data_IF_236245624296
#
_entry.id   IF_236245624296
#
_cell.length_a   1.000
_cell.length_b   1.000
_cell.length_c   1.000
_cell.angle_alpha   90.00
_cell.angle_beta   90.00
_cell.angle_gamma   90.00
#
_symmetry.space_group_name_H-M   'P 1'
#
loop_
_entity.id
_entity.type
_entity.pdbx_description
1 polymer ?
#
# COMPACT_ATOMS: atom_id res chain seq x y z
N UNK A 1 -37.95 10.75 -17.75
CA UNK A 1 -37.43 11.07 -19.17
C UNK A 1 -37.33 12.05 -19.55
N UNK A 2 -36.13 12.41 -20.44
CA UNK A 2 -36.09 13.81 -20.65
C UNK A 2 -34.79 14.55 -19.69
N UNK A 3 -34.22 13.68 -18.74
CA UNK A 3 -33.60 14.18 -17.81
C UNK A 3 -32.25 13.62 -17.68
N UNK A 4 -31.23 14.39 -17.43
CA UNK A 4 -29.82 14.02 -17.59
C UNK A 4 -29.49 13.05 -16.38
N UNK A 5 -29.02 11.50 -16.77
CA UNK A 5 -28.97 10.53 -15.45
C UNK A 5 -27.67 10.67 -14.57
N UNK A 6 -27.04 11.78 -14.42
CA UNK A 6 -25.94 12.02 -13.95
C UNK A 6 -26.83 12.71 -12.80
N UNK A 7 -27.55 13.53 -13.05
CA UNK A 7 -28.35 14.22 -11.69
C UNK A 7 -28.86 12.80 -10.51
N UNK A 8 -28.93 12.06 -11.38
CA UNK A 8 -29.54 10.43 -10.18
C UNK A 8 -27.77 9.90 -9.40
N UNK A 9 -27.12 10.05 -10.14
CA UNK A 9 -25.77 9.65 -9.57
C UNK A 9 -25.12 10.66 -8.40
N UNK A 10 -24.76 9.90 -7.12
CA UNK A 10 -24.22 10.22 -6.25
C UNK A 10 -23.24 11.18 -6.46
N UNK A 11 -22.52 12.17 -5.93
CA UNK A 11 -21.70 13.64 -6.49
C UNK A 11 -20.03 12.88 -6.46
N UNK A 12 -19.80 11.88 -5.08
CA UNK A 12 -18.72 11.10 -5.15
C UNK A 12 -18.62 10.22 -6.04
N UNK A 13 -19.08 9.38 -7.05
CA UNK A 13 -19.32 8.43 -7.92
C UNK A 13 -19.19 8.73 -9.18
N UNK A 14 -19.73 10.23 -9.28
CA UNK A 14 -19.85 11.08 -10.67
C UNK A 14 -18.12 10.65 -11.38
N UNK A 15 -17.37 10.95 -10.80
CA UNK A 15 -16.25 11.06 -11.57
C UNK A 15 -15.77 9.49 -12.07
N UNK A 16 -15.52 8.64 -11.22
CA UNK A 16 -15.86 7.38 -11.50
C UNK A 16 -16.56 6.87 -12.96
N UNK A 17 -17.93 7.70 -13.00
CA UNK A 17 -19.10 7.10 -14.29
C UNK A 17 -18.45 7.62 -14.99
N UNK A 18 -17.79 9.06 -15.25
CA UNK A 18 -17.33 9.60 -16.63
C UNK A 18 -16.27 9.01 -16.93
N UNK A 19 -15.10 8.97 -15.88
CA UNK A 19 -13.84 7.56 -16.63
C UNK A 19 -14.56 6.68 -17.11
N UNK A 20 -15.24 5.66 -16.62
CA UNK A 20 -15.62 4.43 -17.20
C UNK A 20 -16.71 4.55 -18.99
N UNK A 21 -17.21 5.55 -18.75
CA UNK A 21 -17.78 5.85 -19.95
C UNK A 21 -16.66 6.73 -20.87
N UNK A 22 -15.74 7.07 -20.85
CA UNK A 22 -14.88 7.52 -21.46
C UNK A 22 -13.64 6.30 -22.23
N UNK A 23 -13.13 5.56 -20.89
CA UNK A 23 -12.49 4.34 -21.32
C UNK A 23 -13.29 3.14 -22.19
N UNK A 24 -14.34 3.71 -22.11
CA UNK A 24 -15.28 2.48 -22.53
C UNK A 24 -15.57 2.90 -23.94
N UNK A 25 -15.50 4.31 -24.46
CA UNK A 25 -16.10 4.96 -25.88
C UNK A 25 -14.33 5.08 -26.25
N UNK A 26 -13.33 5.04 -25.89
CA UNK A 26 -11.87 5.44 -26.17
C UNK A 26 -11.33 4.23 -26.97
N UNK A 27 -11.57 2.70 -26.80
CA UNK A 27 -11.57 1.81 -27.76
C UNK A 27 -11.10 2.03 -29.14
N UNK A 28 -10.28 1.84 -29.65
CA UNK A 28 -10.48 2.47 -31.23
C UNK A 28 -11.07 1.08 -31.73
N UNK A 29 -11.97 1.23 -32.81
CA UNK A 29 -12.37 -0.22 -33.70
C UNK A 29 -10.71 0.15 -34.56
N UNK A 30 -10.26 -0.77 -35.00
CA UNK A 30 -9.09 -0.74 -35.80
C UNK A 30 -9.70 -0.46 -37.25
N UNK A 31 -9.41 0.41 -38.12
CA UNK A 31 -10.07 0.56 -39.27
C UNK A 31 -8.36 0.84 -39.74
N UNK A 32 -8.06 0.20 -40.13
CA UNK A 32 -7.13 -0.03 -41.59
C UNK A 32 -6.98 -1.76 -41.86
N UNK A 33 -7.42 -1.56 -43.03
CA UNK A 33 -7.43 -3.07 -43.90
C UNK A 33 -6.19 -3.85 -44.08
N UNK A 34 -6.22 -5.23 -43.74
CA UNK A 34 -6.03 -6.43 -45.10
C UNK A 34 -6.51 -7.47 -44.04
N UNK A 35 -7.07 -8.50 -44.90
CA UNK A 35 -7.98 -9.77 -44.35
C UNK A 35 -6.69 -10.74 -43.15
N UNK A 36 -7.54 -11.14 -42.24
CA UNK A 36 -7.99 -12.28 -41.82
C UNK A 36 -9.26 -12.23 -40.90
N UNK A 37 -9.89 -13.04 -40.81
CA UNK A 37 -11.19 -13.60 -40.39
C UNK A 37 -11.21 -13.56 -38.95
N UNK A 38 -10.58 -12.93 -37.98
CA UNK A 38 -11.00 -12.54 -36.71
C UNK A 38 -12.37 -11.45 -36.38
N UNK A 39 -13.89 -12.85 -36.25
CA UNK A 39 -14.90 -11.42 -35.73
C UNK A 39 -14.84 -10.68 -34.28
N UNK A 40 -14.39 -9.60 -34.23
CA UNK A 40 -14.51 -8.40 -33.51
C UNK A 40 -15.81 -7.77 -33.52
N UNK A 41 -16.39 -8.97 -32.62
CA UNK A 41 -17.90 -8.76 -32.37
C UNK A 41 -17.69 -8.23 -30.76
N UNK A 42 -17.34 -7.25 -30.39
CA UNK A 42 -16.52 -6.66 -28.81
C UNK A 42 -17.79 -5.66 -28.26
N UNK A 43 -18.86 -5.67 -27.86
CA UNK A 43 -19.58 -4.64 -27.11
C UNK A 43 -18.57 -4.74 -26.14
N UNK A 44 -17.93 -3.37 -25.80
CA UNK A 44 -17.09 -3.24 -24.81
C UNK A 44 -18.11 -3.21 -23.74
N UNK A 45 -18.14 -4.25 -22.72
CA UNK A 45 -19.34 -4.24 -21.25
C UNK A 45 -18.32 -3.55 -20.48
N UNK A 46 -18.40 -2.51 -19.71
CA UNK A 46 -17.94 -1.98 -18.62
C UNK A 46 -18.89 -2.16 -17.41
N UNK A 47 -18.22 -2.60 -16.36
CA UNK A 47 -19.45 -2.09 -14.70
C UNK A 47 -18.74 -1.64 -14.20
N UNK A 48 -19.71 -0.73 -13.20
CA UNK A 48 -19.36 0.30 -11.55
C UNK A 48 -20.22 0.06 -10.75
N UNK A 49 -19.25 0.15 -9.58
CA UNK A 49 -20.33 0.20 -8.32
C UNK A 49 -20.82 1.87 -8.49
N UNK A 50 -21.90 2.58 -8.48
CA UNK A 50 -22.74 3.58 -7.55
C UNK A 50 -23.51 4.13 -6.70
N UNK A 51 -23.91 4.84 -6.38
CA UNK A 51 -25.14 5.01 -5.16
C UNK A 51 -25.63 5.82 -6.46
N UNK A 52 -27.23 5.37 -6.91
CA UNK A 52 -28.44 6.29 -7.29
C UNK A 52 -29.31 6.67 -6.53
N UNK A 53 -29.71 8.04 -6.80
CA UNK A 53 -30.85 8.80 -5.87
C UNK A 53 -32.17 7.84 -5.28
N UNK A 54 -32.91 8.00 -4.12
CA UNK A 54 -33.99 7.29 -4.16
C UNK A 54 -35.41 8.25 -4.63
N UNK A 55 -35.61 8.08 -5.37
CA UNK A 55 -36.94 8.30 -5.73
C UNK A 55 -38.05 9.62 -4.59
N UNK A 56 -38.08 10.22 -4.83
CA UNK A 56 -38.93 11.05 -3.12
C UNK A 56 -39.81 10.58 -3.31
N UNK A 57 -40.68 9.70 -3.21
CA UNK A 57 -42.63 9.50 -3.31
C UNK A 57 -43.11 10.62 -2.58
N UNK A 58 -44.07 11.12 -3.06
CA UNK A 58 -45.33 12.22 -2.52
C UNK A 58 -46.34 11.50 -1.72
N UNK A 59 -45.82 10.24 -0.93
CA UNK A 59 -46.84 9.50 -0.64
C UNK A 59 -46.63 9.80 1.10
N UNK A 60 -45.62 10.80 1.45
CA UNK A 60 -45.46 11.37 3.12
C UNK A 60 -45.74 12.37 3.09
N UNK A 61 -46.61 13.12 2.70
CA UNK A 61 -46.41 14.67 3.02
C UNK A 61 -46.26 16.07 2.04
N UNK A 62 -46.78 16.64 2.10
CA UNK A 62 -46.34 17.90 0.70
C UNK A 62 -45.16 18.97 1.37
N UNK A 63 -44.49 18.65 1.81
CA UNK A 63 -43.06 19.03 2.11
C UNK A 63 -41.69 18.21 1.48
N UNK A 64 -41.40 18.51 0.09
CA UNK A 64 -40.77 17.81 -0.73
C UNK A 64 -39.47 18.66 -0.26
N UNK A 65 -39.53 19.93 0.25
CA UNK A 65 -38.17 20.89 0.35
C UNK A 65 -36.97 20.42 1.15
N UNK A 66 -37.79 19.77 2.36
CA UNK A 66 -36.88 19.22 3.89
C UNK A 66 -36.51 17.66 3.81
N UNK A 67 -36.59 17.06 2.95
CA UNK A 67 -36.49 15.65 2.96
C UNK A 67 -34.98 15.55 2.00
N UNK A 68 -34.20 15.07 3.84
CA UNK A 68 -32.72 14.42 2.98
C UNK A 68 -32.90 13.28 2.16
N UNK A 69 -32.15 13.62 1.27
CA UNK A 69 -31.08 12.92 -0.29
C UNK A 69 -30.78 11.37 -0.09
N UNK A 70 -31.78 10.52 0.10
CA UNK A 70 -31.54 9.12 0.27
C UNK A 70 -30.86 8.57 -1.13
N UNK A 71 -29.56 8.03 -0.96
CA UNK A 71 -29.34 6.92 -2.00
C UNK A 71 -29.20 5.47 -1.83
N UNK A 72 -29.33 5.00 -2.99
CA UNK A 72 -29.24 3.61 -2.75
C UNK A 72 -27.65 2.63 -3.70
N UNK A 73 -27.16 1.66 -3.14
CA UNK A 73 -25.82 0.84 -4.05
C UNK A 73 -26.58 0.65 -5.01
N UNK A 74 -25.82 0.09 -6.50
CA UNK A 74 -26.30 -0.66 -7.52
C UNK A 74 -25.09 -0.83 -8.26
N UNK A 75 -24.76 -2.23 -8.87
CA UNK A 75 -24.11 -2.36 -9.59
C UNK A 75 -24.26 -1.86 -11.12
N UNK A 76 -23.79 -0.64 -12.14
CA UNK A 76 -24.47 -0.51 -13.49
C UNK A 76 -23.59 -1.26 -14.17
N UNK A 77 -24.17 -1.48 -15.31
CA UNK A 77 -23.41 -2.70 -16.31
C UNK A 77 -23.90 -1.64 -17.71
N UNK A 78 -22.28 -0.75 -17.98
CA UNK A 78 -22.60 0.11 -19.30
C UNK A 78 -22.50 -0.57 -20.66
N UNK A 79 -22.97 -0.51 -21.80
CA UNK A 79 -23.12 -0.86 -22.74
C UNK A 79 -23.09 -0.22 -23.91
N UNK A 80 -22.47 0.21 -25.19
CA UNK A 80 -22.35 1.19 -26.30
C UNK A 80 -23.01 0.73 -26.98
N UNK A 81 -24.13 1.33 -27.71
CA UNK A 81 -25.04 0.80 -28.98
C UNK A 81 -24.67 1.67 -29.54
N UNK A 82 -24.00 1.31 -31.18
CA UNK A 82 -24.23 2.54 -32.39
C UNK A 82 -25.54 2.22 -33.26
N UNK A 83 -26.60 3.22 -33.27
CA UNK A 83 -27.18 3.03 -34.40
C UNK A 83 -26.91 3.57 -35.60
N UNK A 84 -27.14 3.42 -36.98
CA UNK A 84 -26.55 3.78 -38.09
C UNK A 84 -28.04 4.06 -38.85
N UNK A 85 -28.22 5.78 -38.61
CA UNK A 85 -29.46 5.57 -39.51
C UNK A 85 -29.46 7.08 -40.61
N UNK A 86 -30.44 7.09 -41.30
CA UNK A 86 -29.63 7.55 -42.86
C UNK A 86 -29.00 9.45 -42.56
N UNK A 87 -29.45 9.66 -41.40
CA UNK A 87 -28.85 11.06 -40.66
C UNK A 87 -27.74 11.35 -39.77
N UNK A 88 -27.23 9.82 -40.08
CA UNK A 88 -25.38 10.05 -39.40
C UNK A 88 -26.00 8.91 -38.33
N UNK A 89 -24.19 8.80 -37.52
CA UNK A 89 -24.24 7.59 -36.86
C UNK A 89 -24.29 8.18 -35.24
N UNK A 90 -26.05 7.66 -34.70
CA UNK A 90 -25.90 7.53 -33.11
C UNK A 90 -24.98 7.16 -32.28
N UNK A 91 -24.56 7.13 -30.60
CA UNK A 91 -23.85 6.43 -30.02
C UNK A 91 -25.11 6.32 -28.67
N UNK A 92 -25.64 5.32 -28.51
CA UNK A 92 -26.46 4.99 -27.16
C UNK A 92 -25.39 4.69 -26.52
N UNK A 93 -25.99 4.56 -25.06
CA UNK A 93 -25.62 4.29 -24.10
C UNK A 93 -26.58 3.59 -23.34
N UNK A 94 -26.47 2.25 -23.11
CA UNK A 94 -27.19 1.42 -22.13
C UNK A 94 -26.92 1.37 -21.36
N UNK A 95 -27.56 1.35 -19.82
CA UNK A 95 -27.09 0.92 -18.60
C UNK A 95 -28.13 0.13 -17.93
N UNK A 96 -27.80 -1.22 -17.41
CA UNK A 96 -28.48 -1.87 -16.71
C UNK A 96 -28.11 -2.09 -14.90
N UNK A 97 -29.11 -1.63 -14.43
CA UNK A 97 -28.90 -1.44 -12.96
C UNK A 97 -29.00 -2.51 -12.11
N UNK A 98 -28.13 -2.99 -11.11
CA UNK A 98 -28.69 -3.67 -10.48
C UNK A 98 -28.27 -3.96 -8.83
N UNK A 99 -29.51 -3.12 -8.11
CA UNK A 99 -29.61 -2.84 -6.73
C UNK A 99 -28.73 -4.01 -5.90
N UNK A 100 -27.77 -3.76 -5.07
CA UNK A 100 -27.35 -4.07 -3.78
C UNK A 100 -27.69 -3.98 -2.59
N UNK A 101 -27.78 -5.30 -1.70
CA UNK A 101 -28.51 -5.27 -0.20
C UNK A 101 -27.36 -5.86 0.57
N UNK A 102 -27.37 -5.22 2.03
CA UNK A 102 -26.63 -6.00 2.90
C UNK A 102 -27.03 -7.21 2.95
N UNK A 103 -26.22 -8.34 3.28
CA UNK A 103 -26.14 -9.75 3.70
C UNK A 103 -26.63 -9.96 4.99
N UNK A 104 -26.83 -8.78 5.61
CA UNK A 104 -27.49 -8.68 7.04
C UNK A 104 -29.03 -8.55 6.92
N UNK A 105 -30.27 -9.20 7.75
CA UNK A 105 -31.17 -8.90 7.70
C UNK A 105 -31.95 -8.49 9.16
N UNK A 106 -31.24 -8.91 9.93
CA UNK A 106 -31.43 -9.11 11.51
C UNK A 106 -30.06 -7.91 12.30
N UNK A 107 -30.16 -7.62 13.82
CA UNK A 107 -28.93 -7.14 14.29
C UNK A 107 -27.98 -8.27 14.78
N UNK A 108 -27.27 -7.92 14.53
CA UNK A 108 -26.19 -8.87 15.16
C UNK A 108 -26.12 -10.61 14.51
N UNK A 109 -26.58 -10.67 13.45
CA UNK A 109 -26.55 -11.68 12.31
C UNK A 109 -25.54 -12.83 12.77
N UNK A 110 -25.65 -14.08 13.30
CA UNK A 110 -24.48 -14.96 13.07
C UNK A 110 -25.01 -15.51 11.16
N UNK A 111 -23.42 -15.67 10.80
CA UNK A 111 -23.52 -15.73 9.46
C UNK A 111 -22.48 -17.07 9.37
N UNK A 112 -23.30 -18.24 8.84
CA UNK A 112 -22.26 -19.63 8.79
C UNK A 112 -21.99 -19.68 7.70
N UNK A 113 -22.18 -19.35 6.76
CA UNK A 113 -21.62 -19.36 4.90
C UNK A 113 -21.53 -18.44 4.60
N UNK A 114 -20.69 -17.37 5.17
CA UNK A 114 -19.97 -16.01 4.50
C UNK A 114 -19.36 -16.45 3.42
N UNK A 115 -19.72 -16.03 2.32
CA UNK A 115 -18.30 -15.81 1.40
C UNK A 115 -17.62 -14.51 1.63
N UNK A 116 -16.01 -15.28 1.34
CA UNK A 116 -15.02 -14.48 2.08
C UNK A 116 -14.48 -13.39 1.02
N UNK A 117 -13.97 -12.38 1.45
CA UNK A 117 -13.42 -11.21 0.64
C UNK A 117 -12.43 -10.80 0.77
N UNK A 118 -11.43 -10.45 -0.04
CA UNK A 118 -10.33 -9.73 0.03
C UNK A 118 -9.96 -8.60 0.22
N UNK A 119 -9.07 -7.83 1.06
CA UNK A 119 -8.64 -6.14 1.40
C UNK A 119 -7.10 -6.89 1.25
N UNK A 120 -6.79 -5.76 0.86
CA UNK A 120 -5.40 -5.39 0.80
C UNK A 120 -4.81 -3.92 1.22
N UNK A 121 -3.89 -3.23 1.64
CA UNK A 121 -3.12 -2.46 1.71
C UNK A 121 -2.00 -2.65 1.26
N UNK A 122 -1.24 -1.74 1.39
CA UNK A 122 0.31 -1.29 1.39
C UNK A 122 1.04 -0.95 2.88
N UNK A 123 2.68 -1.08 3.01
CA UNK A 123 2.73 -0.87 4.49
C UNK A 123 2.51 0.35 5.09
N UNK A 124 2.05 1.15 4.65
CA UNK A 124 1.70 2.63 5.30
C UNK A 124 -0.21 2.63 5.65
N UNK A 125 -0.61 1.22 5.64
CA UNK A 125 -1.55 1.32 6.46
C UNK A 125 -3.20 1.93 4.84
N UNK A 126 -2.95 2.26 3.87
CA UNK A 126 -3.36 2.79 2.85
C UNK A 126 -4.52 1.60 2.03
N UNK A 127 -5.09 1.53 1.92
CA UNK A 127 -5.98 0.16 0.92
C UNK A 127 -5.64 0.76 -0.68
N UNK A 128 -4.92 -0.63 -1.08
CA UNK A 128 -5.03 -0.61 -2.41
C UNK A 128 -5.99 -1.41 -3.61
N UNK A 129 -6.73 -2.04 -2.44
CA UNK A 129 -7.87 -3.20 -3.19
C UNK A 129 -8.90 -3.64 -1.81
N UNK A 130 -10.25 -3.69 -2.91
CA UNK A 130 -10.89 -4.43 -1.81
C UNK A 130 -11.88 -5.20 -2.48
N UNK A 131 -12.26 -6.51 -2.43
CA UNK A 131 -13.23 -7.10 -3.16
C UNK A 131 -14.76 -6.63 -3.13
N UNK A 132 -15.14 -6.38 -4.47
CA UNK A 132 -16.31 -6.34 -4.42
C UNK A 132 -17.55 -7.07 -3.95
N UNK A 133 -17.17 -8.25 -3.20
CA UNK A 133 -17.82 -9.28 -2.39
C UNK A 133 -17.84 -8.55 -0.92
N UNK A 134 -17.06 -7.92 -0.64
CA UNK A 134 -17.35 -7.27 0.60
C UNK A 134 -18.28 -6.09 0.85
N UNK A 135 -19.12 -5.69 -0.20
CA UNK A 135 -19.92 -4.64 -0.74
C UNK A 135 -20.99 -5.22 0.32
N UNK A 136 -21.65 -6.21 0.03
CA UNK A 136 -22.64 -6.19 1.15
C UNK A 136 -22.50 -6.50 2.38
N UNK A 137 -21.37 -6.69 2.60
CA UNK A 137 -20.98 -6.84 4.53
C UNK A 137 -20.53 -5.29 4.73
N UNK A 138 -20.02 -4.42 4.15
CA UNK A 138 -19.24 -3.44 4.76
C UNK A 138 -20.30 -2.47 4.30
N UNK A 139 -20.23 -2.49 3.39
CA UNK A 139 -21.22 -0.98 2.52
C UNK A 139 -20.07 0.07 1.86
N UNK A 140 -18.85 -0.58 1.91
CA UNK A 140 -18.15 0.44 1.17
C UNK A 140 -18.15 0.25 -0.32
N UNK A 141 -17.53 1.09 -0.54
CA UNK A 141 -17.40 1.01 -2.48
C UNK A 141 -16.15 0.89 -2.63
N UNK A 142 -15.30 0.35 -4.14
CA UNK A 142 -14.06 0.40 -4.24
C UNK A 142 -13.40 1.55 -4.36
N UNK A 143 -14.13 2.51 -5.42
CA UNK A 143 -14.10 4.01 -5.14
C UNK A 143 -13.93 4.81 -3.78
N UNK A 144 -14.43 3.92 -2.89
CA UNK A 144 -14.72 5.22 -1.67
C UNK A 144 -13.45 4.45 -0.40
N UNK A 145 -12.95 3.68 -1.07
CA UNK A 145 -12.06 3.18 -0.27
C UNK A 145 -10.70 3.90 -0.12
N UNK A 146 -10.32 4.21 -1.75
CA UNK A 146 -8.89 4.58 -2.04
C UNK A 146 -8.53 5.65 -1.26
N UNK A 147 -7.10 5.50 -1.08
CA UNK A 147 -6.71 6.48 0.00
C UNK A 147 -7.29 6.54 1.68
N UNK A 148 -8.08 5.37 1.76
CA UNK A 148 -8.67 5.62 3.24
C UNK A 148 -7.35 4.59 4.14
N UNK A 149 -7.07 4.81 5.15
CA UNK A 149 -6.45 3.58 6.12
C UNK A 149 -6.95 2.60 6.70
N UNK A 150 -6.64 1.65 6.54
CA UNK A 150 -6.89 0.11 6.85
C UNK A 150 -7.66 0.28 8.46
N UNK A 151 -6.37 0.40 8.65
CA UNK A 151 -6.17 0.65 10.45
C UNK A 151 -7.10 1.16 11.07
N UNK A 152 -8.00 2.26 10.09
CA UNK A 152 -9.02 2.92 10.91
C UNK A 152 -10.38 2.18 10.79
N UNK A 153 -10.40 1.09 10.18
CA UNK A 153 -11.55 -0.12 10.18
C UNK A 153 -11.40 -0.81 11.30
N UNK A 154 -10.62 -0.66 12.20
CA UNK A 154 -10.24 -1.46 13.47
C UNK A 154 -10.93 -0.96 14.61
N UNK A 155 -11.53 -1.58 15.08
CA UNK A 155 -12.25 -1.38 16.93
C UNK A 155 -10.86 -0.87 17.51
N UNK A 156 -11.07 -0.14 18.55
CA UNK A 156 -9.90 0.49 18.97
C UNK A 156 -9.36 -0.20 19.94
N UNK A 157 -10.82 -0.40 20.67
CA UNK A 157 -10.16 -1.88 21.76
C UNK A 157 -9.22 -3.25 21.15
N UNK A 158 -9.33 -3.56 19.97
CA UNK A 158 -8.96 -4.72 18.89
C UNK A 158 -7.68 -4.30 18.44
N UNK A 159 -7.17 -3.19 18.47
CA UNK A 159 -5.63 -2.64 18.17
C UNK A 159 -4.31 -3.02 18.38
N UNK A 160 -4.54 -3.44 19.98
CA UNK A 160 -3.63 -4.38 20.83
C UNK A 160 -3.27 -5.55 20.36
N UNK A 161 -4.64 -6.31 19.83
CA UNK A 161 -4.48 -7.70 19.61
C UNK A 161 -4.00 -7.50 18.41
N UNK A 162 -4.48 -6.86 17.58
CA UNK A 162 -3.96 -6.34 15.66
C UNK A 162 -2.51 -6.15 15.81
N UNK A 163 -2.27 -5.64 16.56
CA UNK A 163 -0.76 -5.16 17.09
C UNK A 163 0.35 -6.35 16.74
N UNK A 164 -0.09 -7.48 17.71
CA UNK A 164 0.90 -8.94 17.93
C UNK A 164 0.63 -9.84 16.25
N UNK A 165 -0.76 -9.21 15.87
CA UNK A 165 -1.03 -9.72 14.63
C UNK A 165 0.27 -9.09 13.64
N UNK A 166 0.18 -8.09 13.69
CA UNK A 166 1.08 -7.36 12.54
C UNK A 166 2.72 -7.56 12.58
N UNK A 167 2.83 -8.02 14.50
CA UNK A 167 3.87 -8.27 14.01
C UNK A 167 4.85 -9.82 13.54
N UNK A 168 3.36 -10.56 13.98
CA UNK A 168 3.52 -11.87 13.20
C UNK A 168 3.34 -11.41 11.42
N UNK A 169 2.86 -11.41 11.10
CA UNK A 169 2.58 -10.78 9.67
C UNK A 169 4.05 -10.57 9.07
N UNK A 170 4.69 -9.09 10.11
CA UNK A 170 6.14 -8.89 9.19
C UNK A 170 7.37 -10.18 9.54
N UNK A 171 6.89 -11.04 10.63
CA UNK A 171 7.87 -12.30 10.92
C UNK A 171 8.16 -13.36 9.79
N UNK A 172 6.60 -13.93 9.67
CA UNK A 172 6.22 -14.83 9.27
C UNK A 172 5.97 -14.82 7.64
N UNK A 173 5.38 -13.80 7.69
CA UNK A 173 4.93 -13.39 6.37
C UNK A 173 3.42 -13.30 6.23
N UNK A 174 2.90 -14.67 6.66
CA UNK A 174 1.36 -14.88 6.92
C UNK A 174 1.23 -15.30 8.64
N UNK A 175 -0.55 -15.17 8.51
CA UNK A 175 -0.77 -15.60 10.16
C UNK A 175 -1.97 -16.42 9.65
N UNK A 176 -2.16 -17.22 10.22
CA UNK A 176 -2.93 -18.60 9.60
C UNK A 176 -4.73 -17.85 10.43
N UNK A 177 -5.45 -18.73 10.12
CA UNK A 177 -6.81 -17.86 10.39
C UNK A 177 -6.89 -17.83 12.15
N UNK A 178 -7.07 -16.32 12.24
CA UNK A 178 -6.97 -15.02 13.37
C UNK A 178 -7.85 -15.09 14.49
N UNK A 179 -7.87 -14.79 15.29
CA UNK A 179 -9.36 -15.07 16.41
C UNK A 179 -10.24 -13.42 16.03
N UNK A 180 -11.73 -13.70 16.37
CA UNK A 180 -11.95 -13.16 15.48
C UNK A 180 -12.59 -11.35 16.34
N UNK A 181 -12.29 -10.45 15.25
CA UNK A 181 -12.21 -8.44 15.83
C UNK A 181 -13.04 -8.50 15.12
N UNK A 182 -13.29 -6.33 15.34
CA UNK A 182 -14.31 -6.03 14.51
C UNK A 182 -13.72 -4.85 14.12
N UNK A 183 -14.45 -5.06 12.44
CA UNK A 183 -14.52 -4.35 11.59
C UNK A 183 -15.66 -3.36 10.62
N UNK A 184 -15.22 -2.35 11.04
CA UNK A 184 -16.22 -0.99 10.97
C UNK A 184 -16.55 -1.17 9.79
N UNK A 185 -17.86 -1.50 9.37
CA UNK A 185 -18.97 -0.45 8.24
C UNK A 185 -18.97 0.78 7.57
N UNK A 186 -19.27 1.01 6.94
CA UNK A 186 -19.89 2.18 6.59
C UNK A 186 -21.02 2.93 6.73
N UNK A 187 -21.70 2.54 7.94
CA UNK A 187 -22.82 2.62 8.58
C UNK A 187 -21.81 2.92 10.22
N UNK A 188 -21.17 2.62 9.97
CA UNK A 188 -20.19 3.12 11.14
C UNK A 188 -20.42 2.14 12.71
N UNK A 189 -21.00 1.27 12.33
CA UNK A 189 -21.26 0.10 13.35
C UNK A 189 -20.01 -0.83 13.07
N UNK A 190 -19.87 -2.15 13.72
CA UNK A 190 -18.83 -2.73 13.89
C UNK A 190 -19.45 -4.21 13.53
N UNK A 191 -18.78 -5.53 12.17
CA UNK A 191 -18.97 -6.59 11.92
C UNK A 191 -17.89 -7.19 12.52
N UNK A 192 -18.09 -8.46 12.95
CA UNK A 192 -17.07 -9.55 13.53
C UNK A 192 -16.74 -10.27 12.19
N UNK A 193 -15.73 -10.64 12.71
CA UNK A 193 -15.01 -11.23 11.72
C UNK A 193 -13.25 -11.84 11.32
N UNK A 194 -13.07 -13.30 11.08
CA UNK A 194 -11.80 -13.77 11.42
C UNK A 194 -11.12 -13.45 10.15
N UNK A 195 -9.45 -13.54 9.92
CA UNK A 195 -8.98 -13.34 8.93
C UNK A 195 -7.82 -13.77 9.11
N UNK A 196 -7.43 -14.65 7.64
CA UNK A 196 -6.42 -14.98 7.03
C UNK A 196 -5.36 -14.33 6.43
N UNK A 197 -4.01 -14.12 7.27
CA UNK A 197 -3.14 -12.70 6.75
C UNK A 197 -2.01 -13.49 5.98
N UNK A 198 -1.23 -12.93 4.77
CA UNK A 198 -0.55 -13.09 4.06
C UNK A 198 0.03 -11.70 3.60
N UNK A 199 1.44 -11.86 3.38
CA UNK A 199 2.55 -10.42 3.18
C UNK A 199 3.10 -10.98 2.10
N UNK A 200 3.48 -9.90 1.16
CA UNK A 200 4.69 -9.82 -0.11
C UNK A 200 5.22 -8.90 0.11
N UNK A 201 6.54 -9.80 0.24
CA UNK A 201 8.31 -9.06 1.05
C UNK A 201 8.82 -8.80 -0.73
N UNK A 202 9.07 -8.13 -0.57
CA UNK A 202 10.24 -7.57 -1.69
C UNK A 202 11.21 -8.55 -1.84
N UNK A 203 12.03 -9.24 -3.14
CA UNK A 203 12.87 -10.02 -2.57
C UNK A 203 14.16 -9.15 -3.02
N UNK A 204 14.33 -7.81 -3.16
CA UNK A 204 15.67 -7.07 -3.73
C UNK A 204 15.42 -6.04 -2.12
N UNK A 205 14.74 -5.52 -2.01
CA UNK A 205 14.65 -4.56 -0.99
C UNK A 205 14.22 -5.04 0.47
N UNK A 206 14.20 -6.31 0.52
CA UNK A 206 13.51 -7.01 1.68
C UNK A 206 12.25 -5.98 2.31
N UNK A 207 11.49 -4.90 2.08
CA UNK A 207 11.09 -4.61 2.71
C UNK A 207 9.50 -5.04 2.42
N UNK A 208 8.34 -5.11 2.94
CA UNK A 208 7.13 -5.52 2.91
C UNK A 208 6.24 -4.50 1.88
N UNK A 209 5.93 -4.88 0.81
CA UNK A 209 5.17 -3.96 -0.03
C UNK A 209 3.23 -4.29 -0.20
N UNK A 210 2.75 -5.27 0.21
CA UNK A 210 1.90 -5.23 0.93
C UNK A 210 1.78 -6.22 1.85
N UNK A 211 0.13 -5.85 2.41
CA UNK A 211 -0.65 -7.03 2.94
C UNK A 211 -2.29 -7.68 2.63
N UNK A 212 -2.03 -8.79 3.02
CA UNK A 212 -3.43 -9.36 1.82
C UNK A 212 -4.04 -9.65 3.57
N UNK A 213 -5.32 -9.55 3.72
CA UNK A 213 -6.62 -10.15 4.61
C UNK A 213 -7.60 -10.33 3.41
N UNK A 214 -7.84 -11.88 4.03
CA UNK A 214 -8.74 -12.82 3.20
C UNK A 214 -10.03 -12.83 4.85
N UNK A 215 -10.96 -11.93 4.52
CA UNK A 215 -11.71 -12.06 5.31
C UNK A 215 -12.84 -13.13 5.61
N UNK A 216 -13.54 -13.49 6.79
CA UNK A 216 -14.66 -14.87 6.68
C UNK A 216 -15.87 -13.74 8.23
N UNK A 217 -16.98 -13.59 7.44
CA UNK A 217 -17.67 -12.72 8.54
C UNK A 217 -18.50 -13.40 9.12
N UNK A 218 -18.26 -13.50 10.48
CA UNK A 218 -18.83 -14.46 11.89
C UNK A 218 -20.51 -13.83 12.15
N UNK A 219 -20.51 -12.00 12.55
CA UNK A 219 -21.40 -11.55 13.33
C UNK A 219 -21.93 -10.00 12.61
N UNK A 220 -22.98 -10.19 12.06
CA UNK A 220 -23.31 -8.51 11.70
C UNK A 220 -23.30 -7.10 12.56
N UNK A 221 -23.51 -6.38 12.14
CA UNK A 221 -23.26 -4.99 13.20
C UNK A 221 -24.69 -4.79 13.61
N UNK A 222 -24.87 -3.91 14.18
CA UNK A 222 -25.86 -4.21 15.57
C UNK A 222 -27.00 -3.36 14.16
N UNK A 223 -26.86 -2.51 13.13
CA UNK A 223 -27.46 -1.97 12.38
C UNK A 223 -27.27 -3.05 11.71
N UNK A 224 -28.59 -3.86 10.61
CA UNK A 224 -28.38 -4.70 9.85
C UNK A 224 -27.72 -3.79 8.31
N UNK A 225 -28.28 -2.79 8.17
CA UNK A 225 -28.34 -1.64 6.79
C UNK A 225 -26.68 -1.39 6.81
N UNK A 226 -25.63 -1.38 6.18
CA UNK A 226 -24.53 -1.49 6.10
C UNK A 226 -24.54 0.09 5.31
N UNK A 227 -25.40 0.22 4.70
CA UNK A 227 -25.54 1.59 3.33
C UNK A 227 -26.03 2.53 4.01
N UNK A 228 -26.59 2.39 5.23
CA UNK A 228 -27.42 3.36 6.08
C UNK A 228 -26.22 4.82 6.10
N UNK A 229 -26.18 6.05 5.63
CA UNK A 229 -25.55 7.24 5.96
C UNK A 229 -25.47 7.55 7.78
N UNK A 230 -24.37 7.14 8.06
CA UNK A 230 -24.66 7.98 10.08
C UNK A 230 -24.40 9.07 9.62
N UNK A 231 -24.99 10.54 10.76
CA UNK A 231 -24.04 11.46 11.13
C UNK A 231 -23.36 11.33 11.97
N UNK A 232 -22.05 12.67 11.86
CA UNK A 232 -20.84 12.03 13.42
C UNK A 232 -21.54 12.59 14.19
N UNK A 233 -20.99 11.65 15.21
CA UNK A 233 -21.62 11.84 16.95
C UNK A 233 -20.46 12.61 17.02
N UNK A 234 -20.84 13.63 17.65
CA UNK A 234 -20.71 14.74 18.59
C UNK A 234 -19.71 14.02 19.55
N UNK A 235 -18.57 14.06 19.62
CA UNK A 235 -18.39 13.52 21.31
C UNK A 235 -17.29 14.24 22.16
N UNK A 236 -17.64 14.25 23.49
CA UNK A 236 -17.47 14.94 24.93
C UNK A 236 -15.94 14.17 25.16
N UNK A 237 -15.26 14.80 26.35
CA UNK A 237 -14.01 14.77 26.66
C UNK A 237 -13.45 13.24 26.35
N UNK A 238 -13.66 12.08 27.01
CA UNK A 238 -13.85 10.94 27.34
C UNK A 238 -13.16 10.12 25.89
N UNK A 239 -14.02 11.06 24.67
CA UNK A 239 -13.55 10.00 23.59
C UNK A 239 -12.41 10.85 22.95
N UNK A 240 -11.37 11.89 23.23
CA UNK A 240 -10.80 12.10 22.74
C UNK A 240 -9.65 11.28 23.14
N UNK A 241 -9.41 11.33 24.76
CA UNK A 241 -7.90 10.47 25.48
C UNK A 241 -8.23 9.13 24.64
N UNK A 242 -9.34 8.35 24.46
CA UNK A 242 -9.19 6.89 23.76
C UNK A 242 -8.96 7.36 21.93
N UNK A 243 -9.18 8.30 21.60
CA UNK A 243 -9.19 8.02 20.00
C UNK A 243 -7.95 8.90 20.17
N UNK A 244 -6.77 9.33 21.15
CA UNK A 244 -5.54 9.73 20.87
C UNK A 244 -4.84 8.09 21.06
N UNK A 245 -5.03 7.35 22.06
CA UNK A 245 -4.14 6.05 22.50
C UNK A 245 -4.60 5.15 21.30
N UNK A 246 -5.77 4.99 20.02
CA UNK A 246 -6.11 4.40 19.40
C UNK A 246 -5.43 4.68 17.93
N UNK A 247 -5.07 6.29 17.82
CA UNK A 247 -4.00 6.58 17.00
C UNK A 247 -2.83 6.16 16.94
N UNK A 248 -1.85 6.48 18.39
CA UNK A 248 -0.72 6.07 18.35
C UNK A 248 -0.51 4.70 18.40
N UNK A 249 -1.89 3.37 18.63
CA UNK A 249 -1.79 2.05 18.67
C UNK A 249 -1.42 1.77 16.55
N UNK A 250 -2.37 3.01 16.17
CA UNK A 250 -2.60 2.66 14.34
C UNK A 250 -0.95 3.27 14.59
N UNK A 251 -0.13 4.11 14.63
CA UNK A 251 1.43 4.41 14.44
C UNK A 251 2.08 3.54 14.64
N UNK A 252 1.97 2.89 15.61
CA UNK A 252 2.88 1.70 16.33
C UNK A 252 2.69 0.95 14.85
N UNK A 253 1.71 0.15 14.25
CA UNK A 253 0.99 -0.83 13.84
C UNK A 253 2.04 -0.46 12.12
N UNK A 254 1.80 0.58 11.96
CA UNK A 254 2.28 1.01 10.85
C UNK A 254 4.28 1.15 11.03
N UNK A 255 4.40 1.64 11.75
CA UNK A 255 5.87 1.06 12.52
C UNK A 255 6.45 -0.15 12.09
N UNK A 256 5.61 -0.76 13.09
CA UNK A 256 5.86 -2.13 12.93
C UNK A 256 6.11 -2.60 11.35
N UNK A 257 5.53 -2.36 10.52
CA UNK A 257 5.52 -2.89 8.72
C UNK A 257 6.52 -1.80 8.37
N UNK A 258 7.24 -1.00 8.83
CA UNK A 258 8.18 -0.53 7.82
C UNK A 258 9.86 -0.26 8.87
N UNK A 259 9.71 -0.74 9.82
CA UNK A 259 10.68 -1.09 10.65
C UNK A 259 11.58 -2.38 11.20
N UNK A 260 10.19 -3.25 11.48
CA UNK A 260 10.28 -4.69 11.75
C UNK A 260 11.43 -5.31 10.80
N UNK A 261 12.43 -6.00 11.12
CA UNK A 261 13.17 -6.69 9.86
C UNK A 261 11.72 -7.85 9.87
N UNK A 262 12.07 -7.76 8.16
CA UNK A 262 11.50 -9.34 7.67
C UNK A 262 12.32 -10.25 8.11
N UNK A 263 11.47 -11.60 7.81
CA UNK A 263 12.29 -12.97 8.11
C UNK A 263 13.72 -12.77 7.20
N UNK A 264 13.47 -12.62 6.06
CA UNK A 264 14.67 -12.74 4.68
C UNK A 264 15.80 -11.82 5.64
N UNK A 265 14.99 -10.62 5.54
CA UNK A 265 16.48 -9.53 6.19
C UNK A 265 17.23 -9.98 7.54
N UNK A 266 16.26 -10.57 8.51
CA UNK A 266 17.12 -11.32 9.31
C UNK A 266 18.36 -12.33 9.11
N UNK A 267 17.77 -13.28 8.20
CA UNK A 267 18.71 -14.16 7.95
C UNK A 267 19.71 -13.46 6.98
N UNK A 268 19.74 -12.85 5.97
CA UNK A 268 20.68 -11.96 5.47
C UNK A 268 21.91 -11.47 6.58
N UNK A 269 21.25 -10.40 7.43
CA UNK A 269 21.87 -9.92 8.39
C UNK A 269 22.46 -11.13 9.44
N UNK A 270 21.98 -12.36 9.53
CA UNK A 270 23.12 -12.90 10.23
C UNK A 270 24.01 -13.60 9.21
N UNK A 271 23.80 -14.09 8.09
CA UNK A 271 24.51 -14.33 7.21
C UNK A 271 26.18 -13.33 6.91
N UNK A 272 25.76 -12.47 6.82
CA UNK A 272 26.35 -11.42 6.90
C UNK A 272 27.58 -11.10 8.26
N UNK A 273 26.75 -11.07 9.44
CA UNK A 273 27.16 -11.04 10.46
C UNK A 273 28.26 -12.43 10.77
N UNK A 274 28.20 -13.63 10.33
CA UNK A 274 28.39 -14.69 10.21
C UNK A 274 30.11 -14.69 9.47
N UNK A 275 29.82 -14.26 8.09
CA UNK A 275 31.04 -14.11 7.25
C UNK A 275 31.97 -12.95 7.67
N UNK A 276 31.62 -11.82 8.36
CA UNK A 276 32.27 -11.03 8.82
C UNK A 276 33.18 -11.75 10.30
N UNK A 277 32.86 -12.04 10.48
CA UNK A 277 33.02 -12.93 12.15
C UNK A 277 34.19 -14.31 11.38
N UNK A 278 33.57 -14.71 10.68
CA UNK A 278 35.01 -16.08 9.55
C UNK A 278 36.24 -15.39 8.89
N UNK A 279 35.80 -13.85 8.47
CA UNK A 279 36.90 -13.42 7.71
C UNK A 279 37.70 -12.91 9.41
N UNK A 280 37.18 -11.98 10.28
CA UNK A 280 37.89 -11.84 11.08
C UNK A 280 38.83 -12.52 12.02
N UNK A 281 38.07 -13.61 12.19
CA UNK A 281 39.22 -15.22 12.76
C UNK A 281 40.21 -15.53 11.89
N UNK A 282 40.03 -15.31 10.48
CA UNK A 282 41.45 -15.76 9.60
C UNK A 282 42.09 -14.65 9.32
N UNK A 283 42.03 -13.20 9.52
CA UNK A 283 42.93 -12.58 9.94
C UNK A 283 43.78 -12.56 10.85
N UNK A 284 42.94 -12.80 12.58
CA UNK A 284 43.80 -13.12 13.49
C UNK A 284 44.65 -14.11 13.19
N UNK A 285 44.29 -15.46 12.65
CA UNK A 285 45.04 -16.60 12.14
C UNK A 285 46.47 -16.06 11.31
N UNK A 286 45.77 -15.71 10.29
CA UNK A 286 47.18 -14.73 9.97
C UNK A 286 48.20 -14.01 10.70
N UNK A 287 47.58 -13.05 11.37
CA UNK A 287 48.17 -12.05 12.28
C UNK A 287 49.48 -13.24 12.94
N UNK A 288 48.82 -13.97 13.97
CA UNK A 288 49.26 -14.92 14.95
C UNK A 288 50.42 -15.82 14.23
N UNK A 289 50.32 -16.20 12.64
CA UNK A 289 51.38 -16.84 11.80
C UNK A 289 52.27 -16.37 11.24
N UNK A 290 52.31 -14.93 11.41
CA UNK A 290 53.35 -13.87 11.59
C UNK A 290 55.13 -15.02 12.07
N UNK A 291 56.10 -14.78 11.26
CA UNK A 291 57.23 -15.77 11.40
C UNK A 291 57.76 -14.96 12.96
N UNK A 292 58.00 -15.80 14.13
CA UNK A 292 59.11 -15.39 15.06
C UNK A 292 60.11 -14.80 14.35
N UNK A 293 60.60 -14.07 14.47
CA UNK A 293 62.07 -13.36 14.12
C UNK A 293 62.83 -14.01 15.19
N UNK A 294 63.59 -15.09 15.01
CA UNK A 294 64.43 -16.16 15.65
C UNK A 294 65.75 -15.12 15.59
N UNK A 295 65.92 -14.96 17.09
CA UNK A 295 67.47 -14.09 17.16
C UNK A 295 68.70 -15.47 16.86
N UNK A 296 69.38 -15.16 15.52
CA UNK A 296 70.71 -15.53 14.55
C UNK A 296 71.20 -15.47 13.89
N UNK A 297 71.03 -14.29 12.85
CA UNK A 297 72.64 -14.03 11.75
C UNK A 297 73.10 -13.32 12.62
N UNK A 298 74.25 -14.32 13.05
CA UNK A 298 75.67 -14.07 13.89
C UNK A 298 76.59 -13.15 12.50
N UNK A 299 76.75 -12.22 12.22
CA UNK A 299 77.84 -12.02 11.27
C UNK A 299 78.67 -11.50 11.94
N UNK A 300 79.76 -12.68 12.74
CA UNK A 300 81.34 -11.22 13.33
C UNK A 300 81.84 -10.58 13.11
N UNK A 301 81.77 -9.40 13.84
CA UNK A 301 82.38 -8.37 13.13
C UNK A 301 83.81 -8.59 14.23
N UNK A 302 85.01 -9.55 13.81
CA UNK A 302 86.46 -9.22 14.39
C UNK A 302 86.61 -8.23 13.75
N UNK A 303 86.93 -7.24 14.91
CA UNK A 303 87.81 -6.30 15.24
C UNK A 303 89.40 -6.06 14.77
N UNK A 304 89.72 -5.69 13.96
CA UNK A 304 90.97 -5.42 13.12
C UNK A 304 91.87 -3.88 13.26
N UNK A 305 92.54 -4.09 14.23
CA UNK A 305 93.23 -2.79 14.56
C UNK A 305 93.53 -1.88 13.43
N UNK A 306 93.60 -0.81 13.46
CA UNK A 306 95.05 0.60 13.25
C UNK A 306 94.73 1.66 12.70
N UNK A 307 94.60 2.53 12.61
CA UNK A 307 95.47 3.26 11.62
C UNK A 307 94.70 4.31 10.60
N UNK A 308 94.98 5.83 10.60
CA UNK A 308 95.29 6.43 11.35
C UNK A 308 94.63 8.20 10.17
N UNK A 309 94.70 9.47 10.64
CA UNK A 309 94.57 10.53 10.35
C UNK A 309 92.98 10.82 9.16
N UNK A 310 92.00 11.76 10.17
CA UNK A 310 92.48 13.46 9.39
C UNK A 310 91.58 14.03 8.31
N UNK A 311 90.27 14.71 7.67
CA UNK A 311 90.48 15.65 7.75
C UNK A 311 89.36 16.45 7.69
N UNK A 312 88.78 17.36 8.63
CA UNK A 312 88.15 18.87 8.21
C UNK A 312 86.31 18.74 7.80
N UNK A 313 85.21 19.29 8.47
CA UNK A 313 85.04 20.61 9.42
C UNK A 313 85.06 21.38 8.15
N UNK A 314 83.57 21.11 7.95
CA UNK A 314 82.79 23.06 8.29
C UNK A 314 81.29 23.12 7.97
N UNK A 315 80.37 22.84 8.94
CA UNK A 315 79.56 24.18 9.97
C UNK A 315 78.46 24.57 8.87
N UNK A 316 77.70 25.13 9.81
CA UNK A 316 76.28 25.92 9.46
C UNK A 316 75.21 25.52 8.15
N UNK A 317 74.11 25.59 8.25
CA UNK A 317 73.27 26.68 9.54
C UNK A 317 72.15 27.24 8.12
N UNK A 318 71.03 27.04 8.91
CA UNK A 318 70.14 28.31 8.02
C UNK A 318 69.10 27.86 7.27
N UNK A 319 67.52 27.72 7.24
CA UNK A 319 66.08 27.68 6.86
C UNK A 319 65.95 27.96 5.69
N UNK A 320 65.14 27.26 5.49
CA UNK A 320 63.94 28.03 4.15
C UNK A 320 64.20 28.35 2.98
N UNK A 321 63.27 29.08 1.95
CA UNK A 321 61.89 28.31 1.45
C UNK A 321 61.09 28.37 0.25
N UNK A 322 59.97 27.29 -0.45
CA UNK A 322 59.53 27.59 -1.50
C UNK A 322 59.67 26.60 -2.99
N UNK A 323 59.15 26.32 -3.41
CA UNK A 323 58.19 26.83 -4.98
C UNK A 323 56.71 26.46 -5.08
N UNK A 324 55.78 27.60 -5.26
CA UNK A 324 54.26 26.70 -5.54
C UNK A 324 54.59 26.72 -7.45
N UNK A 325 53.67 26.24 -7.63
CA UNK A 325 52.85 27.20 -9.25
C UNK A 325 53.53 25.70 -10.34
N UNK A 326 52.87 25.57 -11.52
CA UNK A 326 51.30 26.14 -11.86
C UNK A 326 50.42 25.44 -12.59
N UNK A 327 49.17 25.48 -13.07
CA UNK A 327 48.29 25.75 -13.98
C UNK A 327 48.74 24.67 -15.30
N UNK A 328 46.86 24.41 -16.03
CA UNK A 328 46.45 24.69 -16.95
C UNK A 328 45.04 24.70 -17.24
N UNK A 329 44.42 25.57 -17.67
CA UNK A 329 42.96 25.69 -18.29
C UNK A 329 42.20 24.81 -19.07
N UNK A 330 40.95 24.74 -19.60
CA UNK A 330 40.07 25.42 -20.33
C UNK A 330 38.83 24.36 -20.37
N UNK A 331 37.81 25.15 -20.59
CA UNK A 331 36.31 25.35 -21.16
C UNK A 331 35.52 24.39 -21.61
N UNK A 332 34.16 24.42 -21.20
CA UNK A 332 33.02 25.42 -22.06
C UNK A 332 31.72 24.76 -21.71
N UNK A 333 31.11 25.73 -21.18
CA UNK A 333 29.51 25.62 -20.91
C UNK A 333 28.80 25.87 -22.59
N UNK A 334 27.88 25.78 -23.16
CA UNK A 334 26.34 25.87 -22.67
C UNK A 334 25.40 24.76 -23.94
N UNK A 335 24.44 25.36 -23.73
CA UNK A 335 22.49 25.71 -22.96
C UNK A 335 21.97 24.73 -23.37
N UNK A 336 21.06 24.52 -23.18
CA UNK A 336 19.29 24.28 -22.76
C UNK A 336 18.58 25.42 -23.28
N UNK A 337 17.22 24.65 -24.33
CA UNK A 337 16.51 25.48 -24.49
C UNK A 337 15.34 24.37 -24.75
#
# INVERSE_FOLDING_TARGET
IGRSFIDFVHPRDRNTFASQITNGLAVPKNVNGTQEKVQSSGNSVSTMFCRIRRYRGLTTGFGVKDKVVTFMPFLLKLSFKNICDEEGKLIYLVLQATPLFSAFKIPNEVVLKSVPFVIRHVASGNLEYIDPESIPYLGYLPQDVTNKDALQLYHPDDLVYLKQVYETIVKDGNVPRCKPYRMMAQNGDYVKLETVWSSFINPWSKKLEFVIGKHYIIEGPVNPDVFQSTEPSKGGKNFEDGKKKAQTLRESIVKIMNEVLTKPAEMAKQQMSKRCQDLASFMETLMEEQPKIDDELRVEIHEQDNSYYERDSVMLGGISPHHDCNDSKSSTETPVS
#
